data_IF_629808636811
#
_entry.id   IF_629808636811
#
_cell.length_a   1.000
_cell.length_b   1.000
_cell.length_c   1.000
_cell.angle_alpha   90.00
_cell.angle_beta   90.00
_cell.angle_gamma   90.00
#
_symmetry.space_group_name_H-M   'P 1'
#
loop_
_entity.id
_entity.type
_entity.pdbx_description
1 polymer ?
#
# COMPACT_ATOMS: atom_id res chain seq x y z
N UNK A 1 12.88 -5.25 -20.28
CA UNK A 1 13.91 -5.30 -19.28
C UNK A 1 13.69 -3.74 -18.22
N UNK A 2 13.30 -4.52 -17.18
CA UNK A 2 13.15 -3.79 -16.10
C UNK A 2 12.68 -4.17 -15.16
N UNK A 3 13.80 -5.19 -14.49
CA UNK A 3 13.50 -5.98 -12.88
C UNK A 3 13.12 -4.79 -11.78
N UNK A 4 12.01 -4.52 -11.70
CA UNK A 4 11.54 -3.52 -10.32
C UNK A 4 11.24 -4.33 -9.36
N UNK A 5 12.49 -4.48 -8.54
CA UNK A 5 13.45 -4.41 -7.41
C UNK A 5 12.32 -4.04 -6.45
N UNK A 6 11.25 -4.33 -6.07
CA UNK A 6 10.56 -3.87 -5.07
C UNK A 6 11.39 -3.73 -3.99
N UNK A 7 11.44 -2.51 -2.98
CA UNK A 7 12.33 -2.18 -1.87
C UNK A 7 12.01 -3.26 -0.87
N UNK A 8 13.09 -3.90 0.15
CA UNK A 8 12.77 -4.86 1.18
C UNK A 8 12.06 -3.98 2.02
N UNK A 9 12.53 -3.03 2.21
CA UNK A 9 11.55 -1.43 3.06
C UNK A 9 10.42 -0.82 2.34
N UNK A 10 9.41 -1.48 1.72
CA UNK A 10 8.30 -0.74 0.82
C UNK A 10 7.21 -0.57 1.93
N UNK A 11 7.32 -1.58 2.60
CA UNK A 11 6.47 -1.62 4.25
C UNK A 11 6.77 -0.40 4.98
N UNK A 12 7.97 -0.16 4.83
CA UNK A 12 8.14 1.00 5.92
C UNK A 12 7.86 2.55 4.99
N UNK A 13 8.11 2.44 3.95
CA UNK A 13 7.94 3.33 3.07
C UNK A 13 6.19 3.65 2.94
N UNK A 14 5.82 2.24 2.77
CA UNK A 14 3.98 2.88 2.87
C UNK A 14 3.73 3.07 4.18
N UNK A 15 3.72 2.61 4.84
CA UNK A 15 3.41 3.39 6.69
C UNK A 15 3.49 4.90 6.62
N UNK A 16 4.84 5.13 6.17
CA UNK A 16 5.54 6.73 6.54
C UNK A 16 4.34 7.33 5.78
N UNK A 17 4.18 6.85 4.26
CA UNK A 17 3.18 7.56 3.77
C UNK A 17 1.94 7.88 4.42
N UNK A 18 1.43 6.79 4.46
CA UNK A 18 -0.19 6.54 5.18
C UNK A 18 0.02 7.67 6.36
N UNK A 19 1.13 7.54 7.30
CA UNK A 19 0.90 8.72 8.52
C UNK A 19 0.96 10.00 8.11
N UNK A 20 1.95 10.16 6.90
CA UNK A 20 1.33 11.43 6.64
C UNK A 20 0.08 12.07 5.77
N UNK A 21 -0.29 10.99 5.06
CA UNK A 21 -1.95 11.57 4.61
C UNK A 21 -2.48 11.28 5.83
N UNK A 22 -2.64 11.18 6.76
CA UNK A 22 -3.43 10.75 8.06
C UNK A 22 -3.09 12.00 9.14
N UNK A 23 -1.78 12.61 8.85
CA UNK A 23 -0.79 13.82 9.32
C UNK A 23 -1.38 13.03 10.89
N UNK A 24 -0.62 12.06 11.68
CA UNK A 24 -0.11 11.00 11.77
C UNK A 24 1.21 10.57 12.24
N UNK A 25 2.10 10.78 13.52
CA UNK A 25 3.44 10.36 13.82
C UNK A 25 3.68 8.86 13.25
N UNK A 26 2.84 7.65 13.42
CA UNK A 26 3.23 6.29 13.29
C UNK A 26 1.65 5.80 13.15
N UNK A 27 1.90 4.98 11.89
CA UNK A 27 0.48 3.88 12.15
C UNK A 27 1.14 2.75 12.37
N UNK A 28 -0.39 1.90 12.47
CA UNK A 28 -0.21 0.48 12.98
C UNK A 28 0.05 -0.46 11.39
N UNK A 29 1.26 -0.79 11.26
CA UNK A 29 0.63 -1.70 9.80
C UNK A 29 -0.20 -3.09 9.98
N UNK A 30 -0.48 -3.83 11.33
CA UNK A 30 -1.20 -5.12 11.56
C UNK A 30 -2.77 -4.59 11.45
N UNK A 31 -3.18 -2.81 12.21
CA UNK A 31 -4.31 -2.12 12.06
C UNK A 31 -4.69 -2.56 10.15
N UNK A 32 -6.30 -2.32 10.30
CA UNK A 32 -6.79 -2.56 8.96
C UNK A 32 -7.11 -0.55 8.49
N UNK A 33 -6.81 -0.88 7.13
CA UNK A 33 -6.87 0.78 6.43
C UNK A 33 -7.39 1.32 6.92
N UNK A 34 -9.04 1.48 6.74
CA UNK A 34 -10.29 1.72 7.52
C UNK A 34 -9.57 2.03 9.14
N UNK A 35 -9.84 1.16 9.84
CA UNK A 35 -9.51 1.93 11.21
C UNK A 35 -8.18 2.85 11.46
N UNK A 36 -7.45 2.88 10.46
CA UNK A 36 -6.60 4.03 10.32
C UNK A 36 -6.72 5.33 10.01
N UNK A 37 -7.90 5.38 9.45
CA UNK A 37 -8.87 6.42 9.12
C UNK A 37 -8.39 6.89 7.64
N UNK A 38 -7.95 5.99 6.73
CA UNK A 38 -7.73 5.61 5.57
C UNK A 38 -9.68 6.14 4.75
N UNK A 39 -10.21 6.84 4.34
CA UNK A 39 -10.95 7.12 3.51
C UNK A 39 -10.82 6.96 1.83
N UNK A 40 -12.29 7.11 1.08
CA UNK A 40 -12.14 7.17 -0.09
C UNK A 40 -11.41 7.77 -0.60
N UNK A 41 -11.32 9.20 0.00
CA UNK A 41 -10.43 10.18 -1.21
C UNK A 41 -8.30 9.86 -0.79
N UNK A 42 -8.59 9.62 0.63
CA UNK A 42 -6.78 8.97 0.66
C UNK A 42 -6.64 7.71 0.32
N UNK A 43 -7.43 6.71 -0.09
CA UNK A 43 -7.30 5.33 -0.71
C UNK A 43 -7.19 5.72 -1.96
N UNK A 44 -7.42 6.96 -2.79
CA UNK A 44 -6.49 6.86 -4.31
C UNK A 44 -5.88 7.81 -4.30
N UNK A 45 -4.82 8.34 -3.47
CA UNK A 45 -3.61 8.77 -3.05
C UNK A 45 -2.37 7.29 -2.65
N UNK A 46 -3.06 6.55 -1.68
CA UNK A 46 -2.37 5.29 -1.64
C UNK A 46 -2.35 4.35 -2.84
N UNK A 47 -3.18 4.31 -3.22
CA UNK A 47 -3.15 3.29 -4.65
C UNK A 47 -2.46 4.10 -5.97
N UNK A 48 -2.36 5.09 -5.91
CA UNK A 48 -1.24 5.85 -6.80
C UNK A 48 0.64 5.85 -6.06
N UNK A 49 0.27 5.96 -4.88
CA UNK A 49 1.79 5.54 -3.87
C UNK A 49 1.95 4.29 -4.16
N UNK A 50 1.11 3.31 -4.31
CA UNK A 50 1.31 2.01 -3.87
C UNK A 50 1.95 1.58 -6.02
N UNK A 51 1.29 2.87 -6.20
CA UNK A 51 1.71 2.37 -8.39
C UNK A 51 3.20 2.66 -8.34
N UNK A 52 3.48 4.00 -8.16
CA UNK A 52 4.67 4.31 -7.94
C UNK A 52 5.87 3.32 -6.94
N UNK A 53 5.37 2.76 -6.16
CA UNK A 53 6.46 2.24 -4.94
C UNK A 53 6.59 0.72 -5.49
N UNK A 54 5.59 0.25 -6.26
CA UNK A 54 5.84 -1.67 -7.06
C UNK A 54 5.74 -1.50 -7.90
N UNK A 55 5.81 -0.51 -9.18
CA UNK A 55 5.35 -0.77 -10.02
C UNK A 55 3.85 -0.48 -10.35
N UNK A 56 3.64 -0.94 -11.86
CA UNK A 56 1.83 -1.41 -12.84
C UNK A 56 1.77 -2.02 -12.12
N UNK A 57 0.54 -1.77 -11.02
CA UNK A 57 -0.31 -2.85 -10.24
C UNK A 57 -1.87 -2.89 -10.92
N UNK A 58 -2.48 -3.87 -10.82
CA UNK A 58 -4.17 -3.66 -11.22
C UNK A 58 -4.73 -3.65 -10.20
N UNK A 59 -5.78 -2.52 -9.91
CA UNK A 59 -6.63 -1.62 -9.02
C UNK A 59 -7.84 -2.69 -8.91
N UNK A 60 -7.71 -3.94 -9.94
CA UNK A 60 -9.06 -4.70 -9.26
C UNK A 60 -8.92 -5.83 -9.40
N UNK A 61 -7.93 -6.28 -9.14
CA UNK A 61 -7.10 -7.60 -8.46
C UNK A 61 -6.78 -7.08 -7.11
N UNK A 62 -6.40 -5.70 -6.99
CA UNK A 62 -6.08 -5.62 -4.96
C UNK A 62 -7.80 -5.52 -4.74
N UNK A 63 -7.71 -6.60 -3.84
CA UNK A 63 -8.63 -6.32 -2.68
C UNK A 63 -8.38 -5.70 -1.28
N UNK A 64 -8.48 -4.15 -1.32
CA UNK A 64 -8.03 -3.64 -0.24
C UNK A 64 -9.98 -3.30 0.17
N UNK A 65 -10.26 -3.77 1.25
CA UNK A 65 -10.66 -3.44 2.25
C UNK A 65 -10.31 -3.03 3.20
N UNK A 66 -11.28 -1.86 3.95
CA UNK A 66 -11.62 -1.47 5.17
C UNK A 66 -10.38 -2.35 6.85
N UNK A 67 -10.67 -3.43 6.22
CA UNK A 67 -10.12 -4.68 6.83
C UNK A 67 -8.68 -5.67 6.75
N UNK A 68 -8.29 -4.79 5.27
CA UNK A 68 -7.12 -5.23 5.12
C UNK A 68 -5.52 -4.19 5.81
N UNK A 69 -4.58 -4.60 5.68
CA UNK A 69 -4.08 -4.56 6.39
C UNK A 69 -2.71 -3.81 5.69
N UNK A 70 -1.63 -3.00 6.12
CA UNK A 70 -0.56 -2.32 5.35
C UNK A 70 0.39 -3.57 5.50
N UNK A 71 0.56 -4.36 6.12
CA UNK A 71 1.30 -5.83 5.71
C UNK A 71 0.48 -6.73 4.62
N UNK A 72 -0.87 -6.85 4.66
CA UNK A 72 -1.71 -7.62 3.78
C UNK A 72 -1.46 -6.91 2.70
N UNK A 73 -1.43 -5.66 1.72
CA UNK A 73 -1.31 -4.61 0.90
C UNK A 73 -0.23 -4.64 0.07
N UNK A 74 0.81 -4.76 1.07
CA UNK A 74 2.07 -4.98 0.50
C UNK A 74 2.68 -6.21 -0.01
N UNK A 75 1.92 -7.09 1.34
CA UNK A 75 2.10 -8.57 0.18
C UNK A 75 1.84 -8.64 -0.60
N UNK A 76 0.04 -8.24 -0.97
CA UNK A 76 -0.74 -8.52 -2.44
C UNK A 76 0.30 -7.85 -3.61
N UNK A 77 0.81 -6.56 -3.07
CA UNK A 77 1.32 -6.11 -4.17
C UNK A 77 2.63 -6.74 -4.77
N UNK A 78 3.65 -7.15 -3.99
CA UNK A 78 4.39 -7.67 -4.54
C UNK A 78 4.20 -8.95 -5.00
N UNK A 79 3.33 -9.91 -4.82
CA UNK A 79 2.89 -11.04 -5.64
C UNK A 79 2.11 -10.68 -6.67
N UNK A 80 1.94 -9.50 -6.95
CA UNK A 80 1.35 -9.04 -8.43
C UNK A 80 2.70 -8.95 -8.98
N UNK A 81 3.38 -8.27 -8.48
CA UNK A 81 4.90 -7.78 -9.22
C UNK A 81 6.01 -8.72 -9.55
N UNK A 82 5.95 -9.96 -9.40
CA UNK A 82 6.14 -11.83 -9.93
C UNK A 82 5.08 -12.13 -10.89
N UNK A 83 3.59 -11.65 -10.80
CA UNK A 83 2.87 -12.02 -11.73
C UNK A 83 2.73 -11.74 -13.35
N UNK A 84 3.60 -10.68 -13.47
CA UNK A 84 3.55 -9.93 -14.89
C UNK A 84 5.07 -10.46 -15.75
#
# INVERSE_FOLDING_TARGET
MTTQNVPADALDILSREVAKILNVETVDTDAGIGELGIDSLNIVELIVFCEQLYGSIDPEALNITQYTTLQQLDAQLRRQQHAA
#
